data_IF_924990109851
#
_entry.id   IF_924990109851
#
_cell.length_a   1.000
_cell.length_b   1.000
_cell.length_c   1.000
_cell.angle_alpha   90.00
_cell.angle_beta   90.00
_cell.angle_gamma   90.00
#
_symmetry.space_group_name_H-M   'P 1'
#
loop_
_entity.id
_entity.type
_entity.pdbx_description
1 polymer ?
#
# COMPACT_ATOMS: atom_id res chain seq x y z
N UNK A 1 -10.36 28.60 -3.00
CA UNK A 1 -10.05 29.84 -2.13
C UNK A 1 -11.03 29.33 -0.78
N UNK A 2 -10.25 28.68 0.93
CA UNK A 2 -11.07 28.52 1.77
C UNK A 2 -11.91 29.53 2.03
N UNK A 3 -12.93 29.46 2.38
CA UNK A 3 -13.95 30.48 3.09
C UNK A 3 -14.05 30.40 4.54
N UNK A 4 -13.28 29.86 4.86
CA UNK A 4 -13.74 29.38 6.28
C UNK A 4 -12.52 30.26 7.42
N UNK A 5 -12.48 30.30 9.13
CA UNK A 5 -11.39 31.25 9.98
C UNK A 5 -10.15 30.51 9.96
N UNK A 6 -9.49 31.41 9.67
CA UNK A 6 -7.72 31.59 10.17
C UNK A 6 -6.96 30.66 10.69
N UNK A 7 -7.94 30.77 12.20
CA UNK A 7 -7.51 29.60 13.32
C UNK A 7 -8.12 28.42 13.06
N UNK A 8 -9.11 27.83 12.17
CA UNK A 8 -9.44 26.62 11.94
C UNK A 8 -8.67 25.87 10.76
N UNK A 9 -8.13 27.17 9.79
CA UNK A 9 -7.13 26.97 8.78
C UNK A 9 -5.65 26.34 9.30
N UNK A 10 -5.46 27.20 10.66
CA UNK A 10 -4.29 26.42 11.21
C UNK A 10 -3.89 25.71 11.73
N UNK A 11 -5.32 25.37 12.52
CA UNK A 11 -5.05 24.13 13.65
C UNK A 11 -5.53 22.97 12.63
N UNK A 12 -6.10 22.81 11.47
CA UNK A 12 -6.18 21.84 10.28
C UNK A 12 -4.32 21.61 9.66
N UNK A 13 -3.41 22.72 9.61
CA UNK A 13 -2.50 22.29 8.82
C UNK A 13 -1.60 21.85 10.25
N UNK A 14 -1.61 22.33 11.89
CA UNK A 14 -0.84 21.08 12.82
C UNK A 14 -0.38 20.14 12.72
N UNK A 15 -2.15 19.55 12.70
CA UNK A 15 -1.53 17.75 12.55
C UNK A 15 -1.19 17.40 11.30
N UNK A 16 -0.11 18.06 10.64
CA UNK A 16 -0.12 17.59 8.99
C UNK A 16 1.34 17.94 8.73
N UNK A 17 1.82 19.20 9.26
CA UNK A 17 3.13 18.80 9.03
C UNK A 17 4.32 18.16 10.37
N UNK A 18 3.24 17.66 11.71
CA UNK A 18 3.90 16.77 11.98
C UNK A 18 3.33 15.55 11.63
N UNK A 19 4.11 14.29 11.52
CA UNK A 19 3.55 12.82 10.90
C UNK A 19 2.86 12.35 12.19
N UNK A 20 1.52 12.65 12.48
CA UNK A 20 1.26 12.02 14.01
C UNK A 20 0.42 11.05 13.74
N UNK A 21 0.80 10.45 14.80
CA UNK A 21 0.28 8.61 14.87
C UNK A 21 -1.84 8.59 15.42
N UNK A 22 -2.22 7.81 15.18
CA UNK A 22 -3.67 7.90 15.55
C UNK A 22 -3.88 6.25 16.30
N UNK A 23 -3.03 6.06 17.34
CA UNK A 23 -2.92 4.55 17.63
C UNK A 23 -4.16 3.61 18.04
N UNK A 24 -5.17 4.70 18.51
CA UNK A 24 -6.71 3.75 18.81
C UNK A 24 -7.28 3.04 17.80
N UNK A 25 -6.96 3.67 16.64
CA UNK A 25 -7.48 3.13 15.09
C UNK A 25 -6.10 2.16 14.66
N UNK A 26 -5.15 1.35 15.08
CA UNK A 26 -4.13 0.95 14.92
C UNK A 26 -5.33 -0.69 14.65
N UNK A 27 -4.95 -1.50 13.88
CA UNK A 27 -5.17 -2.89 13.56
C UNK A 27 -4.45 -3.92 13.11
N UNK A 28 -4.61 -5.09 13.79
CA UNK A 28 -3.74 -6.11 12.64
C UNK A 28 -4.86 -6.60 12.14
N UNK A 29 -4.60 -7.23 10.67
CA UNK A 29 -5.45 -7.77 10.12
C UNK A 29 -5.40 -9.27 9.61
N UNK A 30 -5.56 -10.04 10.69
CA UNK A 30 -5.26 -11.79 10.55
C UNK A 30 -6.60 -11.91 11.67
N UNK A 31 -6.97 -13.55 11.17
CA UNK A 31 -7.39 -14.26 12.57
C UNK A 31 -7.49 -14.23 13.70
N UNK A 32 -7.67 -14.22 14.62
CA UNK A 32 -7.83 -13.48 15.68
C UNK A 32 -7.68 -12.03 16.41
N UNK A 33 -7.63 -11.34 15.21
CA UNK A 33 -7.73 -9.77 15.35
C UNK A 33 -9.24 -9.34 14.78
N UNK A 34 -8.63 -8.38 13.98
CA UNK A 34 -9.48 -7.76 12.62
C UNK A 34 -9.87 -8.46 11.34
N UNK A 35 -10.40 -9.22 11.28
CA UNK A 35 -10.39 -10.13 10.14
C UNK A 35 -11.90 -10.38 10.00
N UNK A 36 -12.73 -10.34 8.31
CA UNK A 36 -12.97 -10.56 7.84
C UNK A 36 -13.57 -11.06 6.20
N UNK A 37 -14.27 -12.12 5.79
CA UNK A 37 -14.07 -12.62 4.24
C UNK A 37 -14.88 -11.78 3.09
N UNK A 38 -14.44 -11.44 2.05
CA UNK A 38 -15.11 -10.59 1.20
C UNK A 38 -15.31 -9.65 1.23
N UNK A 39 -16.03 -8.95 0.77
CA UNK A 39 -16.25 -7.04 0.71
C UNK A 39 -16.66 -7.13 2.27
N UNK A 40 -16.13 -6.05 3.02
CA UNK A 40 -16.69 -5.32 3.82
C UNK A 40 -18.19 -4.85 4.32
N UNK A 41 -18.64 -5.35 5.18
CA UNK A 41 -19.89 -5.11 4.84
C UNK A 41 -20.67 -4.13 6.62
N UNK A 42 -19.62 -2.76 6.33
CA UNK A 42 -20.01 -2.02 7.94
C UNK A 42 -21.18 -1.09 7.35
N UNK A 43 -21.47 -0.58 6.60
CA UNK A 43 -22.30 0.22 5.89
C UNK A 43 -21.70 1.41 5.57
N UNK A 44 -20.66 1.33 5.65
CA UNK A 44 -20.16 2.84 5.29
C UNK A 44 -19.96 3.17 3.74
N UNK A 45 -19.95 4.18 3.15
CA UNK A 45 -19.67 4.63 1.81
C UNK A 45 -18.57 4.55 1.63
N UNK A 46 -17.71 4.02 0.82
CA UNK A 46 -16.12 3.80 0.60
C UNK A 46 -16.59 3.96 -1.39
N UNK A 47 -16.95 4.73 -1.54
CA UNK A 47 -17.66 5.19 -3.18
C UNK A 47 -17.32 3.86 -3.86
N UNK A 48 -18.46 3.11 -4.01
CA UNK A 48 -19.43 1.77 -4.73
C UNK A 48 -17.68 1.18 -5.02
N UNK A 49 -16.65 1.25 -4.02
CA UNK A 49 -15.61 0.15 -4.58
C UNK A 49 -15.74 -0.77 -2.99
N UNK A 50 -15.06 -2.22 -3.66
CA UNK A 50 -15.17 -3.02 -1.98
C UNK A 50 -13.86 -2.89 -1.24
N UNK A 51 -14.14 -2.88 -0.27
CA UNK A 51 -12.83 -3.20 0.50
C UNK A 51 -12.57 -4.39 1.27
N UNK A 52 -11.46 -4.99 0.94
CA UNK A 52 -11.44 -6.43 1.41
C UNK A 52 -10.58 -6.39 2.65
N UNK A 53 -10.04 -7.77 3.25
CA UNK A 53 -9.35 -7.75 4.13
C UNK A 53 -8.21 -8.03 4.03
N UNK A 54 -6.67 -6.95 4.83
CA UNK A 54 -5.92 -6.94 4.00
C UNK A 54 -4.70 -7.87 5.06
N UNK A 55 -5.27 -9.45 4.67
CA UNK A 55 -5.15 -10.13 5.50
C UNK A 55 -3.67 -10.04 5.88
N UNK A 56 -2.97 -10.43 7.06
CA UNK A 56 -1.30 -10.35 7.16
C UNK A 56 -0.10 -8.86 7.74
N UNK A 57 -1.46 -8.00 7.48
CA UNK A 57 -0.99 -6.51 7.62
C UNK A 57 -1.47 -6.18 9.06
N UNK A 58 -0.11 -5.24 9.37
CA UNK A 58 -0.28 -4.17 10.47
C UNK A 58 -0.77 -2.59 9.84
N UNK A 59 -1.68 -1.97 10.35
CA UNK A 59 -2.26 -0.52 10.04
C UNK A 59 -1.56 0.13 11.15
N UNK A 60 -0.53 1.25 10.83
CA UNK A 60 -0.48 1.96 12.04
C UNK A 60 -1.10 3.04 11.50
N UNK A 61 -2.51 3.59 12.29
CA UNK A 61 -3.15 4.90 11.58
C UNK A 61 -2.40 6.21 11.67
N UNK A 62 -3.16 7.06 10.42
CA UNK A 62 -2.14 8.45 10.86
C UNK A 62 -3.50 9.54 11.15
N UNK A 63 -2.87 10.58 12.06
CA UNK A 63 -4.06 11.77 12.06
C UNK A 63 -4.61 12.85 10.82
N UNK A 64 -5.43 12.20 10.14
CA UNK A 64 -5.27 13.19 8.69
C UNK A 64 -6.43 14.35 9.43
N UNK A 65 -7.23 14.11 9.96
CA UNK A 65 -8.75 15.14 10.53
C UNK A 65 -9.00 14.56 11.77
N UNK A 66 -9.94 14.80 12.70
CA UNK A 66 -11.03 14.89 13.49
C UNK A 66 -12.46 14.24 12.82
N UNK A 67 -12.57 14.88 11.64
CA UNK A 67 -14.38 14.55 11.25
C UNK A 67 -13.64 13.49 10.01
N UNK A 68 -12.91 12.84 10.53
CA UNK A 68 -12.34 11.74 9.51
C UNK A 68 -13.77 10.84 8.36
N UNK A 69 -14.51 10.63 9.43
CA UNK A 69 -15.80 10.01 8.33
C UNK A 69 -16.61 10.54 7.96
N UNK A 70 -16.81 12.19 8.28
CA UNK A 70 -17.39 13.16 7.58
C UNK A 70 -17.03 13.37 6.14
N UNK A 71 -15.14 13.90 6.18
CA UNK A 71 -14.83 14.51 5.48
C UNK A 71 -14.13 13.09 4.36
N UNK A 72 -14.12 12.07 4.08
CA UNK A 72 -13.80 10.82 3.41
C UNK A 72 -15.05 9.96 3.46
N UNK A 73 -16.32 10.70 3.43
CA UNK A 73 -17.90 10.03 3.24
C UNK A 73 -17.34 9.40 1.52
N UNK A 74 -17.59 8.70 0.85
CA UNK A 74 -17.55 8.51 -0.36
C UNK A 74 -16.06 7.94 -1.35
N UNK A 75 -15.63 7.92 -0.50
CA UNK A 75 -14.01 8.15 -0.33
C UNK A 75 -13.57 6.71 -0.60
N UNK A 76 -13.03 6.12 -1.83
CA UNK A 76 -12.30 4.68 -2.19
C UNK A 76 -10.96 4.36 -1.29
N UNK A 77 -10.72 3.43 -0.61
CA UNK A 77 -9.49 2.71 -0.23
C UNK A 77 -8.99 1.90 -1.04
N UNK A 78 -8.16 2.14 -1.18
CA UNK A 78 -6.53 1.83 -2.04
C UNK A 78 -4.76 2.15 -1.71
N UNK A 79 -4.18 1.56 -2.27
CA UNK A 79 -2.95 1.55 -1.62
C UNK A 79 -1.68 1.55 -2.55
N UNK A 80 -0.75 1.86 -2.07
CA UNK A 80 0.09 2.45 -2.51
C UNK A 80 1.96 2.01 -2.21
N UNK A 81 2.33 1.15 -3.04
CA UNK A 81 3.80 0.39 -2.71
C UNK A 81 4.78 1.41 -2.78
N UNK A 82 5.71 1.83 -2.15
CA UNK A 82 6.99 2.67 -2.36
C UNK A 82 8.48 1.53 -2.03
N UNK A 83 9.39 2.34 -2.15
CA UNK A 83 10.86 1.94 -1.30
C UNK A 83 10.91 2.66 0.12
N UNK A 84 11.62 2.06 0.96
CA UNK A 84 11.54 2.49 2.24
C UNK A 84 12.13 4.09 2.37
N UNK A 85 13.52 4.37 1.09
CA UNK A 85 14.08 5.24 0.94
C UNK A 85 13.39 6.53 0.85
N UNK A 86 11.72 6.10 0.20
CA UNK A 86 10.80 7.73 -0.35
C UNK A 86 9.50 7.24 0.93
N UNK A 87 9.29 6.30 1.51
CA UNK A 87 8.25 6.54 2.71
C UNK A 87 8.17 7.49 3.59
N UNK A 88 9.70 8.15 3.93
CA UNK A 88 9.12 9.40 4.58
C UNK A 88 9.08 10.50 3.84
N UNK A 89 9.66 11.38 2.98
CA UNK A 89 9.16 11.99 1.59
C UNK A 89 8.24 12.07 1.46
N UNK A 90 7.51 10.75 1.04
CA UNK A 90 6.14 10.69 0.55
C UNK A 90 5.18 11.18 1.68
N UNK A 91 5.01 11.08 3.14
CA UNK A 91 4.82 11.35 4.36
C UNK A 91 4.33 12.58 4.49
N UNK A 92 5.84 13.12 4.33
CA UNK A 92 6.17 14.86 4.40
C UNK A 92 5.42 16.03 3.22
N UNK A 93 5.91 14.98 2.16
CA UNK A 93 5.68 16.17 0.96
C UNK A 93 4.42 15.19 0.49
N UNK A 94 3.84 14.43 0.02
CA UNK A 94 2.92 13.47 -0.67
C UNK A 94 3.35 12.80 -1.74
N UNK A 95 2.52 12.57 -2.92
CA UNK A 95 2.89 11.80 -3.64
C UNK A 95 3.66 12.49 -5.07
N UNK A 96 4.91 11.97 -5.47
CA UNK A 96 4.76 12.78 -7.19
C UNK A 96 4.40 11.31 -7.87
N UNK A 97 3.96 11.94 -8.71
CA UNK A 97 3.69 11.82 -10.66
C UNK A 97 4.62 10.27 -10.77
N UNK A 98 4.22 9.81 -11.21
CA UNK A 98 4.67 8.36 -12.05
C UNK A 98 4.69 9.05 -13.37
N UNK A 99 5.93 9.23 -14.78
CA UNK A 99 5.69 8.73 -15.69
C UNK A 99 5.65 8.07 -16.46
N UNK A 100 4.48 7.00 -16.44
CA UNK A 100 4.50 5.54 -16.67
C UNK A 100 4.04 5.82 -18.30
N UNK A 101 4.56 4.37 -18.91
CA UNK A 101 4.32 4.31 -20.31
C UNK A 101 2.76 3.74 -20.41
N UNK A 102 2.47 2.68 -19.47
CA UNK A 102 1.10 1.92 -19.97
C UNK A 102 0.06 2.50 -20.15
N UNK A 103 -0.54 2.89 -18.61
CA UNK A 103 -1.79 3.66 -18.01
C UNK A 103 -1.59 5.33 -18.56
N UNK A 104 0.00 5.63 -18.64
CA UNK A 104 0.01 7.47 -18.90
C UNK A 104 0.57 7.80 -17.13
N UNK A 105 0.32 9.05 -17.18
CA UNK A 105 1.11 9.71 -15.99
C UNK A 105 -0.16 9.63 -14.87
N UNK A 106 0.05 9.89 -13.73
CA UNK A 106 -0.62 9.50 -12.64
C UNK A 106 -0.02 9.61 -11.37
N UNK A 107 -0.50 9.21 -10.12
CA UNK A 107 -0.70 8.50 -8.75
C UNK A 107 -1.12 6.96 -9.32
N UNK A 108 -0.04 6.29 -9.19
CA UNK A 108 -0.40 4.60 -9.38
C UNK A 108 -1.00 4.13 -8.15
N UNK A 109 -2.06 3.33 -7.48
CA UNK A 109 -2.48 2.87 -6.46
C UNK A 109 -3.69 1.63 -6.91
N UNK A 110 -3.84 0.70 -5.68
CA UNK A 110 -4.56 -0.33 -5.90
C UNK A 110 -5.42 -0.74 -5.15
N UNK A 111 -6.47 -1.05 -5.51
CA UNK A 111 -7.35 -1.77 -4.16
C UNK A 111 -6.87 -3.41 -3.33
N UNK A 112 -6.14 -3.51 -4.43
CA UNK A 112 -5.26 -4.92 -3.63
C UNK A 112 -3.90 -4.41 -3.38
N UNK A 113 -3.99 -5.03 -1.84
CA UNK A 113 -2.79 -4.92 -1.15
C UNK A 113 -1.89 -5.90 -1.62
N UNK A 114 -2.54 -7.01 -2.61
CA UNK A 114 -1.82 -8.07 -2.69
C UNK A 114 -0.94 -7.67 -3.90
N UNK A 115 -1.28 -6.93 -4.62
CA UNK A 115 -0.94 -6.75 -5.95
C UNK A 115 0.27 -5.56 -5.74
N UNK A 116 -0.13 -4.75 -4.80
CA UNK A 116 1.01 -3.52 -4.33
C UNK A 116 2.10 -4.10 -3.51
N UNK A 117 2.15 -5.32 -3.01
CA UNK A 117 3.27 -5.74 -2.01
C UNK A 117 3.87 -6.45 -2.89
N UNK A 118 3.91 -6.92 -4.23
CA UNK A 118 4.69 -7.32 -4.88
C UNK A 118 6.33 -6.02 -4.85
N UNK A 119 7.22 -6.68 -5.33
CA UNK A 119 8.52 -6.17 -4.91
C UNK A 119 9.13 -5.07 -6.21
N UNK A 120 8.18 -4.61 -7.11
CA UNK A 120 8.42 -3.98 -7.97
C UNK A 120 7.54 -2.73 -7.39
N UNK A 121 6.74 -2.71 -6.62
CA UNK A 121 5.96 -1.56 -6.18
C UNK A 121 6.49 -1.58 -4.20
N UNK A 122 6.45 -2.37 -3.81
CA UNK A 122 6.82 -1.92 -2.52
C UNK A 122 7.95 -3.20 -2.19
N UNK A 123 9.18 -2.28 -1.63
CA UNK A 123 10.49 -2.99 -1.12
C UNK A 123 10.39 -3.87 0.06
N UNK A 124 11.19 -4.40 -0.67
CA UNK A 124 11.38 -5.92 0.67
C UNK A 124 12.59 -5.63 1.57
N UNK A 125 13.08 -5.35 2.83
CA UNK A 125 13.98 -4.73 3.27
C UNK A 125 14.46 -6.42 4.14
N UNK A 126 15.62 -7.00 4.56
CA UNK A 126 15.86 -7.35 5.69
C UNK A 126 16.15 -6.84 6.97
N UNK A 127 15.47 -7.31 8.03
CA UNK A 127 15.53 -6.76 9.27
C UNK A 127 16.94 -7.10 9.40
N UNK A 128 17.63 -5.85 10.01
CA UNK A 128 19.01 -5.83 10.41
C UNK A 128 19.23 -6.63 12.28
N UNK A 129 19.53 -7.73 12.74
CA UNK A 129 19.83 -8.27 13.80
C UNK A 129 20.13 -7.63 15.02
N UNK A 130 20.44 -5.80 15.14
CA UNK A 130 20.21 -5.39 15.68
C UNK A 130 18.70 -4.80 16.42
N UNK A 131 17.90 -4.90 14.55
CA UNK A 131 16.33 -4.09 15.12
C UNK A 131 15.68 -5.36 15.55
N UNK A 132 15.72 -6.55 14.81
CA UNK A 132 15.40 -7.79 15.14
C UNK A 132 15.07 -8.36 16.60
N UNK A 133 16.14 -7.72 17.63
CA UNK A 133 16.36 -7.71 19.44
C UNK A 133 15.49 -7.05 19.90
N UNK A 134 15.60 -5.93 18.99
CA UNK A 134 14.68 -4.80 19.91
C UNK A 134 13.40 -4.91 19.52
N UNK A 135 12.90 -4.41 18.13
CA UNK A 135 11.65 -4.35 17.35
C UNK A 135 10.26 -5.51 16.90
N UNK A 136 11.24 -6.01 16.20
CA UNK A 136 10.78 -7.07 15.35
C UNK A 136 10.95 -9.08 15.71
N UNK A 137 10.87 -9.32 16.78
CA UNK A 137 11.19 -10.67 17.61
C UNK A 137 11.00 -11.73 16.70
N UNK A 138 11.57 -12.56 16.34
CA UNK A 138 11.74 -13.65 15.20
C UNK A 138 11.38 -13.27 13.72
N UNK A 139 10.90 -11.67 13.30
CA UNK A 139 10.79 -11.12 12.08
C UNK A 139 12.37 -10.97 11.39
N UNK A 140 12.53 -11.47 10.56
CA UNK A 140 13.39 -11.35 9.04
C UNK A 140 13.48 -10.70 8.23
N UNK A 141 12.04 -10.15 7.82
CA UNK A 141 11.98 -9.33 5.96
C UNK A 141 10.79 -8.45 7.03
N UNK A 142 10.70 -7.75 6.51
CA UNK A 142 10.04 -6.41 6.48
C UNK A 142 9.58 -5.81 5.08
N UNK A 143 8.12 -5.34 5.14
CA UNK A 143 7.77 -4.66 4.02
C UNK A 143 7.08 -3.49 4.38
N UNK A 144 6.46 -2.20 3.56
CA UNK A 144 5.74 -1.31 4.25
C UNK A 144 4.79 -0.79 2.78
N UNK A 145 3.53 -0.35 2.89
CA UNK A 145 2.64 0.30 1.44
C UNK A 145 2.05 1.36 2.38
N UNK A 146 1.46 1.96 1.91
CA UNK A 146 1.10 3.60 2.32
C UNK A 146 -0.87 3.16 1.49
N UNK A 147 -1.94 2.96 2.77
CA UNK A 147 -3.01 3.05 2.52
C UNK A 147 -3.48 4.28 2.82
N UNK A 148 -4.71 4.42 1.32
CA UNK A 148 -4.86 5.86 0.82
C UNK A 148 -6.54 6.02 0.84
N UNK A 149 -7.23 6.78 1.11
CA UNK A 149 -8.06 7.53 0.68
C UNK A 149 -8.43 8.35 -0.45
N UNK A 150 -9.03 7.49 -1.90
CA UNK A 150 -9.07 8.13 -3.12
C UNK A 150 -10.36 9.42 -3.52
N UNK A 151 -10.53 10.42 -3.76
CA UNK A 151 -11.98 10.30 -4.35
C UNK A 151 -12.29 9.95 -5.47
N UNK A 152 -13.77 9.67 -5.50
CA UNK A 152 -14.20 8.63 -7.21
C UNK A 152 -13.69 9.48 -8.04
N UNK A 153 -14.16 10.37 -8.44
CA UNK A 153 -13.90 11.65 -9.51
C UNK A 153 -12.84 11.56 -9.88
N UNK A 154 -11.57 11.55 -9.00
CA UNK A 154 -10.11 11.75 -9.25
C UNK A 154 -9.62 10.31 -10.15
N UNK A 155 -10.20 9.42 -9.99
CA UNK A 155 -9.52 8.04 -10.85
C UNK A 155 -9.80 8.24 -12.58
N UNK A 156 -8.71 8.62 -13.43
CA UNK A 156 -8.61 8.90 -14.35
C UNK A 156 -8.40 7.51 -15.38
N UNK A 157 -8.11 6.25 -14.61
CA UNK A 157 -7.97 4.99 -15.42
C UNK A 157 -8.28 3.61 -14.22
N UNK A 158 -9.07 2.75 -14.76
CA UNK A 158 -9.00 1.43 -13.82
C UNK A 158 -8.96 0.76 -15.35
N UNK A 159 -7.53 -0.28 -14.55
CA UNK A 159 -6.81 -1.25 -15.81
C UNK A 159 -6.36 -2.10 -15.51
N UNK A 160 -6.01 -2.93 -16.55
CA UNK A 160 -5.02 -4.37 -15.88
C UNK A 160 -3.57 -4.02 -15.10
N UNK A 161 -3.53 -5.03 -14.52
CA UNK A 161 -2.04 -5.29 -14.31
C UNK A 161 -1.18 -4.78 -15.19
N UNK A 162 0.03 -4.54 -15.05
CA UNK A 162 1.03 -4.00 -15.59
C UNK A 162 2.68 -4.86 -15.17
N UNK A 163 2.42 -5.97 -14.97
CA UNK A 163 3.49 -7.06 -14.34
C UNK A 163 3.08 -8.64 -15.34
N UNK A 164 2.47 -8.78 -16.30
CA UNK A 164 2.33 -9.50 -16.87
C UNK A 164 1.72 -11.00 -16.49
N UNK A 165 1.17 -10.45 -15.39
CA UNK A 165 0.51 -11.55 -14.80
C UNK A 165 -0.81 -12.37 -15.43
N UNK A 166 -0.80 -12.36 -16.22
CA UNK A 166 -2.31 -11.99 -16.87
C UNK A 166 -2.82 -13.65 -16.78
N UNK A 167 -1.78 -14.86 -16.72
CA UNK A 167 -2.00 -16.28 -16.67
C UNK A 167 -2.45 -16.98 -15.38
N UNK A 168 -2.24 -15.71 -14.11
CA UNK A 168 -2.29 -16.12 -12.83
C UNK A 168 -3.68 -15.50 -12.22
N UNK A 169 -4.10 -15.83 -10.94
CA UNK A 169 -4.78 -14.84 -10.19
C UNK A 169 -3.87 -14.29 -8.87
N UNK A 170 -4.26 -12.89 -9.48
CA UNK A 170 -3.33 -11.98 -8.08
C UNK A 170 -3.67 -11.80 -7.34
N UNK A 171 -5.37 -11.11 -7.18
CA UNK A 171 -5.99 -11.93 -5.61
C UNK A 171 -7.48 -12.07 -6.39
N UNK A 172 -7.57 -12.84 -5.33
CA UNK A 172 -9.04 -13.43 -5.34
C UNK A 172 -10.40 -12.76 -5.44
N UNK A 173 -10.31 -11.63 -4.98
CA UNK A 173 -10.94 -10.68 -4.37
C UNK A 173 -11.46 -9.80 -5.62
N UNK A 174 -10.42 -9.46 -6.67
CA UNK A 174 -9.73 -8.55 -7.70
C UNK A 174 -9.71 -8.86 -8.72
N UNK A 175 -10.42 -8.78 -9.89
CA UNK A 175 -9.84 -9.30 -11.02
C UNK A 175 -8.18 -8.78 -11.80
N UNK A 176 -8.15 -8.86 -12.52
CA UNK A 176 -6.82 -8.42 -12.38
C UNK A 176 -6.71 -7.09 -13.70
N UNK A 177 -7.68 -7.50 -14.41
CA UNK A 177 -8.41 -5.98 -15.37
C UNK A 177 -8.64 -5.04 -14.82
N UNK A 178 -8.65 -4.55 -13.47
CA UNK A 178 -9.46 -3.48 -12.73
C UNK A 178 -8.66 -3.41 -11.57
N UNK A 179 -7.07 -4.04 -11.50
CA UNK A 179 -6.38 -3.81 -10.39
C UNK A 179 -5.78 -2.60 -9.82
N UNK A 180 -5.22 -1.64 -10.86
CA UNK A 180 -4.43 -1.07 -11.26
C UNK A 180 -5.40 0.15 -11.57
N UNK A 181 -5.35 1.22 -10.78
CA UNK A 181 -5.83 2.41 -10.59
C UNK A 181 -4.69 3.71 -10.24
N UNK A 182 -5.11 4.63 -12.18
CA UNK A 182 -4.20 6.04 -11.92
C UNK A 182 -5.28 7.45 -11.53
N UNK A 183 -4.64 7.82 -11.01
CA UNK A 183 -5.03 8.85 -9.74
C UNK A 183 -4.57 10.02 -10.97
N UNK A 184 -5.38 11.15 -11.41
CA UNK A 184 -5.35 12.10 -12.17
C UNK A 184 -4.23 13.45 -11.46
N UNK A 185 -3.73 14.09 -11.89
CA UNK A 185 -2.68 15.28 -11.11
C UNK A 185 -3.33 16.70 -11.47
N UNK A 186 -3.80 16.70 -12.37
CA UNK A 186 -4.02 18.14 -12.53
C UNK A 186 -2.79 18.94 -13.29
N UNK A 187 -1.87 18.41 -13.64
CA UNK A 187 -0.81 18.96 -13.76
C UNK A 187 0.22 19.31 -12.74
N UNK A 188 -0.01 18.64 -11.72
CA UNK A 188 0.75 18.94 -10.46
C UNK A 188 1.90 18.08 -10.71
N UNK A 189 3.32 18.34 -10.02
CA UNK A 189 3.87 17.25 -10.18
C UNK A 189 4.48 16.14 -8.68
N UNK A 190 3.74 17.15 -7.75
CA UNK A 190 3.83 16.06 -6.81
C UNK A 190 2.20 16.34 -5.96
N UNK A 191 1.15 15.62 -5.34
CA UNK A 191 0.19 15.34 -4.72
C UNK A 191 0.32 15.83 -3.54
N UNK A 192 0.47 17.01 -2.61
CA UNK A 192 0.55 17.34 -1.35
C UNK A 192 -0.95 16.60 -0.41
N UNK A 193 -0.44 15.96 0.50
CA UNK A 193 -1.33 15.07 1.63
C UNK A 193 -1.83 16.14 2.36
N UNK A 194 -1.35 17.61 2.32
CA UNK A 194 -1.73 18.91 2.95
C UNK A 194 -2.86 19.51 2.14
N UNK A 195 -3.05 19.44 0.76
CA UNK A 195 -3.75 20.05 0.16
C UNK A 195 -4.95 19.59 0.76
N UNK A 196 -6.17 20.67 1.15
CA UNK A 196 -7.57 20.07 1.70
C UNK A 196 -8.39 19.42 0.63
N UNK A 197 -7.85 19.80 -1.06
CA UNK A 197 -8.56 19.21 -1.86
C UNK A 197 -7.76 18.36 -2.54
N UNK A 198 -6.68 18.27 -1.98
CA UNK A 198 -6.03 16.72 -2.42
C UNK A 198 -7.07 15.50 -2.83
N UNK A 199 -6.46 14.80 -4.14
CA UNK A 199 -7.75 13.79 -4.75
C UNK A 199 -7.09 12.90 -4.01
N UNK A 200 -6.01 12.51 -3.28
CA UNK A 200 -5.55 11.45 -2.72
C UNK A 200 -4.58 11.72 -1.09
N UNK A 201 -4.90 11.04 -0.51
CA UNK A 201 -4.23 10.94 1.25
C UNK A 201 -4.14 10.18 1.44
N UNK A 202 -2.74 10.00 1.98
CA UNK A 202 -2.55 8.80 2.85
C UNK A 202 -3.14 8.61 4.40
N UNK A 203 -3.58 7.75 4.78
CA UNK A 203 -4.69 7.32 6.03
C UNK A 203 -3.34 6.76 6.85
N UNK A 204 -2.74 5.55 6.61
CA UNK A 204 -2.52 4.78 7.28
C UNK A 204 -0.83 4.36 7.19
N UNK A 205 -0.27 3.36 7.63
CA UNK A 205 1.45 2.59 7.44
C UNK A 205 0.84 1.12 7.31
N UNK A 206 0.44 0.73 6.18
CA UNK A 206 0.24 -0.80 6.28
C UNK A 206 1.66 -1.43 6.25
N UNK A 207 1.74 -2.51 7.03
CA UNK A 207 3.56 -2.85 7.40
C UNK A 207 3.51 -4.79 7.47
N UNK A 208 3.93 -5.16 6.98
CA UNK A 208 3.99 -6.74 7.28
C UNK A 208 5.25 -7.09 6.79
N UNK A 209 5.41 -8.39 8.45
CA UNK A 209 6.65 -8.77 8.99
C UNK A 209 6.89 -9.99 8.89
N UNK A 210 7.48 -10.62 8.20
CA UNK A 210 7.71 -12.47 8.15
C UNK A 210 9.23 -12.76 8.66
N UNK A 211 9.09 -14.23 8.93
CA UNK A 211 9.86 -14.84 9.13
C UNK A 211 10.96 -15.28 8.09
N UNK A 212 10.78 -15.52 6.83
CA UNK A 212 11.10 -15.55 5.95
C UNK A 212 11.06 -14.50 4.49
N UNK A 213 11.44 -14.84 3.42
CA UNK A 213 10.87 -14.08 2.44
C UNK A 213 9.28 -14.16 2.32
N UNK A 214 9.10 -12.93 2.27
CA UNK A 214 7.57 -12.58 1.96
C UNK A 214 7.36 -12.98 0.15
N UNK A 215 7.64 -13.80 -0.60
CA UNK A 215 7.40 -14.28 -1.62
C UNK A 215 6.97 -15.94 -1.45
N UNK A 216 7.17 -15.99 -0.52
CA UNK A 216 7.12 -17.34 -0.15
C UNK A 216 5.71 -17.60 0.56
N UNK A 217 4.87 -16.32 0.99
CA UNK A 217 3.22 -16.36 1.56
C UNK A 217 2.22 -17.31 0.12
N UNK A 218 1.81 -17.79 0.72
CA UNK A 218 0.88 -18.52 -0.36
C UNK A 218 -0.05 -17.19 -1.45
N UNK A 219 -0.60 -15.84 -1.25
CA UNK A 219 -1.04 -14.63 -1.70
C UNK A 219 0.57 -14.04 -2.30
N UNK A 220 1.43 -14.53 -2.15
CA UNK A 220 2.79 -14.20 -3.18
C UNK A 220 3.15 -14.94 -4.08
N UNK A 221 2.17 -16.13 -4.33
CA UNK A 221 2.85 -17.47 -5.22
C UNK A 221 2.64 -16.75 -6.94
N UNK A 222 1.96 -15.96 -6.93
CA UNK A 222 1.79 -15.33 -8.18
C UNK A 222 3.03 -14.27 -8.57
N UNK A 223 4.12 -14.11 -8.05
CA UNK A 223 5.13 -13.27 -8.32
C UNK A 223 5.99 -13.83 -9.04
N UNK A 224 5.99 -15.24 -8.95
CA UNK A 224 7.02 -16.01 -9.79
C UNK A 224 6.65 -16.15 -11.65
N UNK A 225 4.98 -16.10 -11.59
CA UNK A 225 4.79 -16.12 -12.68
C UNK A 225 4.75 -14.46 -13.69
N UNK A 226 5.30 -13.56 -12.99
CA UNK A 226 5.19 -12.36 -13.49
C UNK A 226 6.38 -11.75 -14.28
N UNK A 227 6.48 -11.01 -15.19
CA UNK A 227 7.68 -11.03 -16.42
C UNK A 227 8.91 -10.52 -15.86
N UNK A 228 9.21 -10.43 -14.11
CA UNK A 228 10.07 -10.60 -13.60
C UNK A 228 11.19 -11.64 -13.71
N UNK A 229 10.31 -12.53 -13.89
CA UNK A 229 10.97 -13.69 -13.91
C UNK A 229 10.94 -14.40 -15.68
N UNK A 230 10.79 -14.07 -16.38
CA UNK A 230 10.96 -14.30 -17.81
C UNK A 230 11.88 -13.82 -18.53
N UNK A 231 12.07 -12.36 -18.33
CA UNK A 231 13.71 -11.69 -19.14
C UNK A 231 14.94 -11.95 -18.82
N UNK A 232 15.63 -13.02 -19.45
CA UNK A 232 17.04 -13.43 -19.27
C UNK A 232 17.84 -12.36 -18.67
N UNK A 233 17.77 -10.82 -18.56
CA UNK A 233 18.82 -9.79 -17.87
C UNK A 233 18.29 -9.70 -16.54
N UNK A 234 19.83 -9.18 -15.64
CA UNK A 234 19.48 -9.52 -14.58
C UNK A 234 18.45 -8.39 -13.88
N UNK A 235 17.41 -9.31 -13.23
CA UNK A 235 16.46 -8.49 -12.17
C UNK A 235 16.92 -7.82 -11.16
N UNK A 236 18.07 -7.47 -11.40
CA UNK A 236 18.52 -6.95 -10.03
C UNK A 236 17.81 -5.40 -10.11
N UNK A 237 17.31 -4.64 -10.29
CA UNK A 237 16.40 -3.43 -10.19
C UNK A 237 15.35 -3.51 -9.53
N UNK A 238 15.02 -4.92 -9.05
CA UNK A 238 14.14 -5.09 -7.61
C UNK A 238 14.77 -4.99 -6.00
N UNK A 239 15.44 -5.31 -5.94
CA UNK A 239 16.24 -5.56 -4.76
C UNK A 239 16.16 -6.78 -4.13
N UNK A 240 15.65 -7.82 -5.16
CA UNK A 240 15.43 -8.83 -3.92
C UNK A 240 16.39 -9.82 -5.00
N UNK A 241 17.24 -10.68 -4.12
CA UNK A 241 17.67 -11.55 -4.55
C UNK A 241 17.03 -13.00 -5.24
N UNK A 242 16.54 -13.21 -6.43
CA UNK A 242 15.65 -13.92 -6.73
C UNK A 242 16.22 -15.58 -6.54
N UNK A 243 17.27 -15.59 -6.34
CA UNK A 243 18.20 -16.96 -6.50
C UNK A 243 17.86 -17.32 -5.38
N UNK A 244 18.42 -16.37 -4.20
CA UNK A 244 17.95 -17.18 -2.97
C UNK A 244 16.11 -17.06 -2.16
N UNK A 245 15.32 -16.72 -3.22
CA UNK A 245 14.22 -16.55 -3.37
C UNK A 245 13.66 -18.05 -3.70
N UNK A 246 14.49 -18.44 -5.03
CA UNK A 246 14.42 -19.50 -5.58
C UNK A 246 14.56 -20.73 -4.77
N UNK A 247 15.58 -20.98 -4.36
CA UNK A 247 16.20 -21.91 -3.26
C UNK A 247 15.69 -22.01 -2.16
N UNK A 248 15.20 -21.01 -1.63
CA UNK A 248 14.14 -20.98 -0.32
C UNK A 248 12.79 -22.01 -0.79
N UNK A 249 12.00 -21.56 -2.03
CA UNK A 249 11.16 -22.16 -2.55
C UNK A 249 11.45 -23.70 -2.52
N UNK A 250 12.73 -24.10 -3.15
CA UNK A 250 12.94 -25.35 -3.55
C UNK A 250 13.45 -26.13 -2.38
N UNK A 251 14.07 -25.82 -1.64
CA UNK A 251 14.31 -26.37 0.40
C UNK A 251 12.60 -26.48 0.89
N UNK A 252 11.50 -25.61 0.12
CA UNK A 252 10.00 -25.98 0.72
C UNK A 252 10.20 -25.34 2.71
N UNK A 253 10.86 -23.92 2.09
CA UNK A 253 10.86 -23.15 3.20
C UNK A 253 9.42 -22.80 3.13
N UNK A 254 8.77 -22.59 4.52
CA UNK A 254 7.40 -21.80 5.19
C UNK A 254 7.73 -20.28 5.23
N UNK A 255 6.83 -19.36 5.22
CA UNK A 255 7.09 -17.82 5.56
C UNK A 255 5.90 -17.80 6.75
N UNK A 256 6.09 -17.36 7.37
CA UNK A 256 5.23 -17.09 8.62
C UNK A 256 4.80 -15.81 9.03
N UNK A 257 3.60 -14.51 8.83
CA UNK A 257 3.65 -13.38 9.48
C UNK A 257 4.01 -13.32 10.53
N UNK A 258 4.63 -12.18 11.16
CA UNK A 258 5.30 -11.91 12.49
C UNK A 258 4.08 -10.96 13.18
N UNK A 259 3.04 -10.80 14.35
CA UNK A 259 2.91 -10.13 14.82
C UNK A 259 3.40 -9.25 15.88
N UNK A 260 4.27 -8.39 15.56
CA UNK A 260 5.46 -7.38 16.37
C UNK A 260 4.43 -6.78 17.22
#
# INVERSE_FOLDING_TARGET
MFLGDIVSFKKQQKFRDEISLHPQWNRIYDEGHSYWNGALQDNRDRGNHAYFCPIGWKRHSLHVTDNFDGKFKGWCVCYHGTKFAYGLSILLSGLKSANAIEHGSGIYVSPSIIYVAHPRYSEIKRIESSDQEKFFKKGQYIQFVLQCRVHPDSIKTIAHETLDASKTTIDSNINNDVIEWVIGIKNNDIIDFNDPNAPIVCTGLMIRVTDNHPGLLAESQWWYESHLCNRGTDCCALGIDLEELKKQKEENKECNIIHA
#
